data_IF_994246141678
#
_entry.id   IF_994246141678
#
_cell.length_a   1.000
_cell.length_b   1.000
_cell.length_c   1.000
_cell.angle_alpha   90.00
_cell.angle_beta   90.00
_cell.angle_gamma   90.00
#
_symmetry.space_group_name_H-M   'P 1'
#
loop_
_entity.id
_entity.type
_entity.pdbx_description
1 polymer ?
#
# COMPACT_ATOMS: atom_id res chain seq x y z
N UNK A 1 -2.41 -16.63 -5.82
CA UNK A 1 -1.67 -15.47 -4.47
C UNK A 1 -0.75 -16.96 -3.36
N UNK A 2 0.35 -16.60 -2.65
CA UNK A 2 1.09 -17.59 -2.26
C UNK A 2 0.15 -17.64 -1.03
N UNK A 3 -0.32 -18.82 -1.18
CA UNK A 3 -1.26 -18.89 0.48
C UNK A 3 0.01 -18.57 2.04
N UNK A 4 1.22 -18.61 1.93
CA UNK A 4 1.78 -18.02 3.20
C UNK A 4 2.97 -17.40 2.49
N UNK A 5 2.19 -16.01 2.83
CA UNK A 5 3.65 -14.86 1.98
C UNK A 5 4.77 -14.87 3.36
N UNK A 6 5.61 -14.93 2.77
CA UNK A 6 7.11 -14.74 3.64
C UNK A 6 7.09 -14.34 4.51
N UNK A 7 8.37 -13.59 5.38
CA UNK A 7 8.55 -12.60 6.54
C UNK A 7 8.87 -11.57 5.27
N UNK A 8 8.34 -9.94 5.87
CA UNK A 8 8.53 -8.85 5.18
C UNK A 8 7.38 -8.81 3.47
N UNK A 9 6.95 -9.89 3.62
CA UNK A 9 5.61 -9.70 2.66
C UNK A 9 4.39 -9.40 2.80
N UNK A 10 3.84 -8.35 3.76
CA UNK A 10 3.06 -7.97 4.28
C UNK A 10 3.25 -6.64 5.01
N UNK A 11 2.56 -5.81 4.95
CA UNK A 11 2.81 -4.81 5.95
C UNK A 11 2.74 -4.80 7.46
N UNK A 12 3.45 -4.52 8.33
CA UNK A 12 3.71 -4.31 9.93
C UNK A 12 2.22 -4.06 9.92
N UNK A 13 1.51 -3.27 10.26
CA UNK A 13 -0.03 -2.71 9.95
C UNK A 13 -1.16 -2.85 9.27
N UNK A 14 -0.85 -4.79 8.77
CA UNK A 14 -1.70 -5.16 8.00
C UNK A 14 -2.70 -6.06 9.31
N UNK A 15 -2.43 -6.44 10.29
CA UNK A 15 -3.15 -7.12 11.42
C UNK A 15 -4.18 -6.22 11.78
N UNK A 16 -3.79 -4.71 12.09
CA UNK A 16 -4.84 -3.80 12.58
C UNK A 16 -5.75 -3.58 11.40
N UNK A 17 -5.75 -4.12 10.19
CA UNK A 17 -7.32 -4.12 9.49
C UNK A 17 -7.60 -2.61 8.99
N UNK A 18 -8.62 -2.05 9.42
CA UNK A 18 -9.44 -0.79 9.30
C UNK A 18 -9.16 -0.40 10.60
N UNK A 19 -8.45 -0.67 11.85
CA UNK A 19 -8.18 0.18 13.14
C UNK A 19 -7.13 0.96 12.83
N UNK A 20 -6.02 0.76 12.08
CA UNK A 20 -5.09 1.77 11.33
C UNK A 20 -5.58 3.23 11.14
N UNK A 21 -7.18 3.13 10.48
CA UNK A 21 -7.40 4.53 10.18
C UNK A 21 -8.01 5.50 11.78
N UNK A 22 -8.18 4.93 12.82
CA UNK A 22 -8.29 5.46 14.06
C UNK A 22 -7.22 6.11 14.48
N UNK A 23 -5.94 5.13 14.36
CA UNK A 23 -4.87 5.96 15.01
C UNK A 23 -3.86 7.00 14.04
N UNK A 24 -4.29 6.76 12.76
CA UNK A 24 -3.64 7.82 11.74
C UNK A 24 -4.33 8.61 11.06
N UNK A 25 -5.55 8.67 11.58
CA UNK A 25 -6.55 9.88 11.32
C UNK A 25 -6.46 11.03 11.86
N UNK A 26 -6.24 10.84 13.74
CA UNK A 26 -6.10 12.18 14.24
C UNK A 26 -4.99 12.75 14.70
N UNK A 27 -3.39 11.86 14.04
CA UNK A 27 -2.62 12.09 13.66
C UNK A 27 -2.57 12.87 12.94
N UNK A 28 -2.51 12.64 12.10
CA UNK A 28 -2.72 13.70 10.10
C UNK A 28 -3.18 14.76 10.71
N UNK A 29 -4.94 14.48 11.25
CA UNK A 29 -5.17 16.04 11.53
C UNK A 29 -4.68 17.03 12.47
N UNK A 30 -3.90 16.58 13.58
CA UNK A 30 -3.07 17.04 14.16
C UNK A 30 -1.89 17.47 13.96
N UNK A 31 -1.40 16.71 12.59
CA UNK A 31 0.30 17.37 11.62
C UNK A 31 -0.44 18.87 11.22
N UNK A 32 -1.35 18.25 10.86
CA UNK A 32 -1.87 19.28 9.44
C UNK A 32 -1.95 20.74 10.44
N UNK A 33 -2.88 20.62 11.23
CA UNK A 33 -3.44 21.57 12.62
C UNK A 33 -1.80 22.62 12.84
N UNK A 34 -1.32 21.46 13.60
CA UNK A 34 -0.02 22.09 14.08
C UNK A 34 0.93 23.08 12.92
N UNK A 35 0.93 22.61 11.81
CA UNK A 35 1.84 22.66 10.74
C UNK A 35 1.26 24.10 10.25
N UNK A 36 0.01 24.22 10.40
CA UNK A 36 -1.04 25.63 9.64
C UNK A 36 -0.87 26.65 11.01
N UNK A 37 -1.16 26.32 12.17
CA UNK A 37 -1.31 27.43 13.22
C UNK A 37 -0.01 27.62 13.85
N UNK A 38 0.77 26.82 13.94
CA UNK A 38 2.17 27.07 14.51
C UNK A 38 3.15 28.05 13.80
N UNK A 39 4.21 28.76 14.43
CA UNK A 39 4.45 29.78 13.77
C UNK A 39 6.25 29.04 13.55
N UNK A 40 7.16 29.87 12.47
CA UNK A 40 7.96 29.14 11.99
C UNK A 40 9.04 28.83 13.08
N UNK A 41 9.01 28.64 14.18
CA UNK A 41 9.98 28.54 15.22
C UNK A 41 9.54 27.11 16.37
N UNK A 42 8.05 26.99 15.85
CA UNK A 42 7.68 25.70 16.87
C UNK A 42 7.03 24.99 15.48
N UNK A 43 7.12 25.01 14.16
CA UNK A 43 6.82 23.85 13.34
C UNK A 43 7.88 23.18 13.15
N UNK A 44 7.19 21.70 13.67
CA UNK A 44 7.97 20.95 13.23
C UNK A 44 7.96 20.18 11.90
N UNK A 45 8.67 20.35 10.54
CA UNK A 45 8.44 19.60 9.20
C UNK A 45 9.20 18.55 9.26
N UNK A 46 9.10 17.77 10.28
CA UNK A 46 9.58 16.07 10.08
C UNK A 46 7.87 15.37 10.33
N UNK A 47 7.36 15.71 11.57
CA UNK A 47 5.78 15.30 11.31
C UNK A 47 4.91 15.61 10.82
N UNK A 48 4.95 16.46 10.05
CA UNK A 48 4.26 16.82 8.49
C UNK A 48 4.99 15.81 7.40
N UNK A 49 6.16 16.00 6.60
CA UNK A 49 6.23 15.19 6.15
C UNK A 49 6.52 14.08 5.78
N UNK A 50 6.22 13.18 7.20
CA UNK A 50 5.91 11.50 7.62
C UNK A 50 4.59 11.20 6.67
N UNK A 51 3.87 12.26 6.93
CA UNK A 51 2.34 11.65 5.83
C UNK A 51 2.59 11.51 4.57
N UNK A 52 2.90 12.64 3.70
CA UNK A 52 3.40 12.47 2.23
C UNK A 52 4.59 11.64 2.18
N UNK A 53 5.35 11.32 3.11
CA UNK A 53 6.16 9.92 2.78
C UNK A 53 5.67 8.29 3.00
N UNK A 54 4.48 8.49 3.57
CA UNK A 54 3.61 7.35 4.25
C UNK A 54 2.61 6.97 2.42
N UNK A 55 2.50 7.97 2.33
CA UNK A 55 1.71 7.79 1.04
C UNK A 55 2.28 7.81 -0.25
N UNK A 56 3.43 8.30 -0.26
CA UNK A 56 4.68 8.04 -1.68
C UNK A 56 5.02 6.69 -1.62
N UNK A 57 5.49 6.39 -0.27
CA UNK A 57 5.55 4.58 -0.24
C UNK A 57 3.93 3.41 -0.69
N UNK A 58 2.82 4.12 -0.42
CA UNK A 58 2.14 3.15 -0.76
C UNK A 58 1.66 3.84 -2.57
N UNK A 59 1.84 4.40 -2.75
CA UNK A 59 1.73 4.52 -4.43
C UNK A 59 3.06 3.94 -4.92
N UNK A 60 4.11 4.21 -4.88
CA UNK A 60 5.16 3.38 -5.12
C UNK A 60 4.97 1.66 -5.35
N UNK A 61 4.36 1.32 -3.88
CA UNK A 61 3.49 0.05 -3.92
C UNK A 61 2.86 -0.59 -5.00
N UNK A 62 1.81 0.22 -5.08
CA UNK A 62 0.67 0.34 -6.30
C UNK A 62 1.14 0.44 -7.50
N UNK A 63 2.08 0.93 -8.13
CA UNK A 63 2.59 0.98 -8.94
C UNK A 63 3.22 0.12 -9.45
N UNK A 64 4.06 -0.52 -8.64
CA UNK A 64 4.46 -2.09 -8.48
C UNK A 64 4.73 -2.76 -8.91
N UNK A 65 2.97 -3.19 -8.29
CA UNK A 65 2.02 -4.11 -8.90
C UNK A 65 1.23 -3.94 -10.13
N UNK A 66 0.98 -3.41 -9.93
CA UNK A 66 0.59 -2.69 -11.27
C UNK A 66 1.23 -3.00 -12.65
N UNK A 67 2.43 -2.26 -12.68
CA UNK A 67 3.57 -2.90 -13.57
C UNK A 67 3.77 -4.33 -13.92
N UNK A 68 3.93 -4.81 -12.91
CA UNK A 68 4.42 -6.50 -12.62
C UNK A 68 3.16 -6.92 -13.06
N UNK A 69 1.74 -7.19 -12.87
CA UNK A 69 0.70 -7.61 -13.26
C UNK A 69 0.80 -7.25 -14.89
N UNK A 70 0.93 -6.00 -15.41
CA UNK A 70 0.63 -5.55 -16.93
C UNK A 70 1.57 -6.31 -17.64
N UNK A 71 2.93 -6.06 -17.05
CA UNK A 71 4.14 -7.16 -17.76
C UNK A 71 3.95 -8.63 -17.80
N UNK A 72 2.94 -9.46 -16.74
CA UNK A 72 2.61 -10.96 -16.85
C UNK A 72 1.65 -11.13 -17.51
N UNK A 73 0.47 -9.95 -17.75
CA UNK A 73 -0.55 -10.24 -18.70
C UNK A 73 -0.30 -10.21 -19.82
N UNK A 74 0.41 -9.72 -20.47
CA UNK A 74 0.98 -8.70 -22.18
C UNK A 74 2.62 -9.16 -22.35
N UNK A 75 3.34 -9.56 -21.92
CA UNK A 75 4.81 -9.75 -21.96
C UNK A 75 5.13 -11.11 -22.40
N UNK A 76 6.43 -11.60 -23.02
CA UNK A 76 6.53 -12.22 -23.23
C UNK A 76 7.15 -13.79 -22.59
N UNK A 77 7.15 -13.20 -21.05
CA UNK A 77 7.19 -13.94 -20.09
C UNK A 77 5.97 -14.72 -19.80
N UNK A 78 5.75 -14.95 -20.66
CA UNK A 78 4.03 -15.76 -20.22
C UNK A 78 4.83 -17.31 -20.55
N UNK A 79 4.61 -17.90 -19.84
CA UNK A 79 4.52 -19.62 -19.86
C UNK A 79 3.82 -20.32 -20.88
N UNK A 80 2.52 -20.03 -20.46
CA UNK A 80 1.58 -20.57 -21.35
C UNK A 80 0.36 -19.53 -21.76
N UNK A 81 0.47 -19.46 -23.30
CA UNK A 81 -0.36 -18.99 -23.78
C UNK A 81 -2.12 -19.07 -23.48
N UNK A 82 -2.80 -19.56 -22.49
CA UNK A 82 -3.76 -20.02 -22.03
C UNK A 82 -4.38 -19.46 -21.13
N UNK A 83 -6.13 -18.77 -21.43
CA UNK A 83 -6.51 -18.19 -20.23
C UNK A 83 -6.70 -18.70 -19.08
N UNK A 84 -6.79 -18.15 -18.00
CA UNK A 84 -7.47 -18.53 -17.26
C UNK A 84 -8.34 -19.52 -17.00
N UNK A 85 -8.66 -20.54 -16.45
CA UNK A 85 -10.26 -21.47 -16.74
C UNK A 85 -10.91 -21.25 -15.24
N UNK A 86 -12.30 -21.01 -15.97
CA UNK A 86 -13.54 -20.35 -15.11
C UNK A 86 -13.30 -21.60 -13.40
N UNK A 87 -12.74 -23.09 -13.87
CA UNK A 87 -13.14 -23.87 -12.73
C UNK A 87 -11.64 -23.41 -11.77
N UNK A 88 -10.87 -22.80 -11.87
CA UNK A 88 -8.96 -22.35 -11.58
C UNK A 88 -9.84 -21.17 -10.82
N UNK A 89 -10.84 -20.17 -11.25
CA UNK A 89 -10.81 -18.66 -10.74
C UNK A 89 -11.91 -19.05 -9.16
N UNK A 90 -12.75 -20.31 -9.91
CA UNK A 90 -13.77 -21.01 -8.57
C UNK A 90 -12.73 -21.13 -7.68
N UNK A 91 -11.82 -21.74 -7.89
CA UNK A 91 -10.74 -23.04 -6.97
C UNK A 91 -9.77 -21.84 -6.03
N UNK A 92 -9.75 -20.41 -6.49
CA UNK A 92 -8.87 -19.71 -5.92
C UNK A 92 -9.54 -18.58 -5.40
N UNK A 93 -10.93 -18.14 -5.08
CA UNK A 93 -12.05 -17.43 -5.05
C UNK A 93 -12.30 -18.04 -3.70
N UNK A 94 -12.33 -19.35 -3.24
CA UNK A 94 -13.06 -19.85 -2.33
C UNK A 94 -12.22 -20.83 -1.77
#
# INVERSE_FOLDING_TARGET
>A
MASRPGVLTEWPWKQLGNLKYVILAPWVVHSIYSFATKGDMERDPFNFLVFPFLLSRMLHNQLWISLSRFLTAKGKNRILDKTIEFEQVDRESN
#
